data_IF_190671553606
#
_entry.id   IF_190671553606
#
_cell.length_a   1.000
_cell.length_b   1.000
_cell.length_c   1.000
_cell.angle_alpha   90.00
_cell.angle_beta   90.00
_cell.angle_gamma   90.00
#
_symmetry.space_group_name_H-M   'P 1'
#
loop_
_entity.id
_entity.type
_entity.pdbx_description
1 polymer ?
#
# COMPACT_ATOMS: atom_id res chain seq x y z
N UNK A 1 -18.25 -0.13 -22.23
CA UNK A 1 -17.57 0.07 -20.63
C UNK A 1 -16.52 -0.66 -20.52
N UNK A 2 -15.60 -0.11 -19.64
CA UNK A 2 -14.01 -0.79 -19.02
C UNK A 2 -14.75 -2.09 -18.43
N UNK A 3 -14.39 -3.04 -18.63
CA UNK A 3 -14.45 -4.61 -17.59
C UNK A 3 -14.13 -3.66 -15.95
N UNK A 4 -14.24 -3.93 -14.98
CA UNK A 4 -14.08 -3.77 -14.00
C UNK A 4 -12.65 -4.93 -13.66
N UNK A 5 -11.80 -4.59 -13.18
CA UNK A 5 -10.19 -5.55 -13.03
C UNK A 5 -9.98 -5.58 -11.66
N UNK A 6 -9.43 -6.85 -11.75
CA UNK A 6 -8.52 -6.70 -10.27
C UNK A 6 -8.11 -5.91 -9.52
N UNK A 7 -7.32 -4.91 -10.13
CA UNK A 7 -6.86 -3.54 -9.23
C UNK A 7 -7.86 -2.52 -9.40
N UNK A 8 -8.70 -2.74 -9.94
CA UNK A 8 -10.00 -1.77 -9.82
C UNK A 8 -10.67 -1.99 -8.33
N UNK A 9 -10.74 -3.33 -8.39
CA UNK A 9 -11.07 -3.85 -6.68
C UNK A 9 -10.09 -3.53 -5.97
N UNK A 10 -9.19 -3.48 -6.11
CA UNK A 10 -8.07 -3.41 -5.27
C UNK A 10 -7.97 -1.47 -4.52
N UNK A 11 -8.16 -1.27 -5.44
CA UNK A 11 -8.12 0.45 -5.64
C UNK A 11 -9.10 0.98 -4.40
N UNK A 12 -10.07 0.47 -4.72
CA UNK A 12 -11.62 0.57 -3.92
C UNK A 12 -11.41 0.03 -2.68
N UNK A 13 -10.80 -0.85 -2.77
CA UNK A 13 -11.05 -1.58 -1.00
C UNK A 13 -10.14 -0.75 -0.91
N UNK A 14 -9.08 -0.37 -0.85
CA UNK A 14 -8.20 0.37 -0.12
C UNK A 14 -8.65 2.14 -0.17
N UNK A 15 -9.10 2.36 -0.60
CA UNK A 15 -9.82 3.66 -0.47
C UNK A 15 -11.03 3.80 0.32
N UNK A 16 -11.65 2.62 0.78
CA UNK A 16 -12.40 2.53 1.52
C UNK A 16 -12.24 1.81 3.05
N UNK A 17 -10.99 1.13 2.93
CA UNK A 17 -10.33 1.01 3.94
C UNK A 17 -9.89 2.04 4.53
N UNK A 18 -8.95 3.17 3.68
CA UNK A 18 -8.97 4.20 4.10
C UNK A 18 -9.37 5.56 5.21
N UNK A 19 -10.58 5.63 4.31
CA UNK A 19 -11.75 6.12 5.26
C UNK A 19 -12.40 5.43 6.33
N UNK A 20 -12.93 4.38 6.29
CA UNK A 20 -14.07 3.94 7.21
C UNK A 20 -13.26 2.63 8.31
N UNK A 21 -11.68 2.23 7.78
CA UNK A 21 -10.95 1.55 8.80
C UNK A 21 -11.52 0.10 8.20
N UNK A 22 -10.29 -0.64 8.34
CA UNK A 22 -10.18 -2.23 7.68
C UNK A 22 -11.94 -3.01 8.47
N UNK A 23 -11.68 -2.93 9.32
CA UNK A 23 -12.74 -3.85 10.39
C UNK A 23 -14.17 -3.23 9.57
N UNK A 24 -14.45 -2.17 9.77
CA UNK A 24 -15.48 -1.73 9.18
C UNK A 24 -16.00 -1.86 7.55
N UNK A 25 -15.17 -2.39 6.99
CA UNK A 25 -16.10 -2.48 5.88
C UNK A 25 -15.83 -3.69 5.12
N UNK A 26 -17.10 -4.32 4.51
CA UNK A 26 -17.27 -5.33 4.08
C UNK A 26 -17.08 -6.11 2.48
N UNK A 27 -16.90 -6.89 1.97
CA UNK A 27 -16.51 -7.37 0.75
C UNK A 27 -18.00 -6.91 -0.14
N UNK A 28 -19.40 -7.17 0.35
CA UNK A 28 -20.76 -6.30 -0.14
C UNK A 28 -20.11 -5.01 -0.63
N UNK A 29 -19.93 -4.32 0.37
CA UNK A 29 -19.75 -2.87 0.53
C UNK A 29 -18.65 -2.19 -0.78
N UNK A 30 -17.78 -3.12 -1.18
CA UNK A 30 -16.90 -3.23 -2.26
C UNK A 30 -16.72 -3.24 -3.37
N UNK A 31 -17.98 -4.51 -3.28
CA UNK A 31 -18.89 -4.80 -4.72
C UNK A 31 -19.73 -3.77 -5.16
N UNK A 32 -20.63 -3.54 -3.66
CA UNK A 32 -21.64 -2.48 -3.93
C UNK A 32 -20.82 -1.12 -5.18
N UNK A 33 -19.72 -0.39 -4.36
CA UNK A 33 -19.07 0.54 -4.93
C UNK A 33 -18.51 0.35 -6.67
N UNK A 34 -18.57 -1.14 -6.57
CA UNK A 34 -17.71 -0.95 -8.34
C UNK A 34 -19.02 -2.03 -9.16
N UNK A 35 -20.30 -1.71 -8.73
CA UNK A 35 -21.49 -2.24 -9.69
C UNK A 35 -21.46 -3.65 -9.80
N UNK A 36 -20.91 -4.31 -8.81
CA UNK A 36 -20.65 -5.75 -9.39
C UNK A 36 -21.34 -6.74 -7.91
N UNK A 37 -21.63 -8.22 -8.06
CA UNK A 37 -22.09 -8.90 -7.29
C UNK A 37 -20.86 -9.22 -6.15
N UNK A 38 -21.19 -9.59 -4.88
CA UNK A 38 -20.30 -10.42 -3.96
C UNK A 38 -19.55 -11.63 -5.05
N UNK A 39 -19.97 -12.23 -6.02
CA UNK A 39 -19.81 -13.93 -6.21
C UNK A 39 -18.73 -13.30 -7.61
N UNK A 40 -19.15 -12.11 -8.19
CA UNK A 40 -17.98 -11.56 -9.21
C UNK A 40 -16.92 -11.11 -8.69
N UNK A 41 -16.71 -10.68 -7.57
CA UNK A 41 -15.72 -9.73 -6.40
C UNK A 41 -14.57 -11.28 -5.84
N UNK A 42 -15.80 -12.27 -5.68
CA UNK A 42 -14.84 -13.46 -5.02
C UNK A 42 -13.92 -14.46 -6.63
N UNK A 43 -14.49 -14.47 -7.33
CA UNK A 43 -13.74 -14.82 -8.66
C UNK A 43 -12.47 -14.07 -8.60
N UNK A 44 -12.38 -12.94 -8.19
CA UNK A 44 -10.71 -12.53 -8.35
C UNK A 44 -10.12 -12.28 -7.26
N UNK A 45 -10.57 -12.44 -5.80
CA UNK A 45 -10.05 -12.39 -4.38
C UNK A 45 -10.73 -13.49 -3.73
N UNK A 46 -10.04 -13.95 -2.50
CA UNK A 46 -10.77 -15.24 -2.17
C UNK A 46 -11.69 -14.88 -0.80
N UNK A 47 -11.20 -13.64 -0.25
CA UNK A 47 -11.46 -12.90 0.70
C UNK A 47 -11.63 -11.81 1.44
N UNK A 48 -12.14 -10.41 2.34
CA UNK A 48 -11.15 -9.29 2.58
C UNK A 48 -9.83 -9.39 2.72
N UNK A 49 -9.30 -10.23 3.34
CA UNK A 49 -7.87 -10.35 4.32
C UNK A 49 -7.60 -10.92 2.79
N UNK A 50 -7.55 -11.74 1.96
CA UNK A 50 -7.05 -11.75 0.55
C UNK A 50 -6.31 -10.55 -0.27
N UNK A 51 -7.47 -9.50 -0.34
CA UNK A 51 -7.27 -8.20 -1.24
C UNK A 51 -6.45 -7.39 -0.31
N UNK A 52 -6.14 -7.41 1.11
CA UNK A 52 -5.62 -6.85 2.29
C UNK A 52 -4.42 -7.16 1.80
N UNK A 53 -4.11 -8.33 1.52
CA UNK A 53 -2.52 -8.76 1.73
C UNK A 53 -1.80 -8.67 0.39
N UNK A 54 -2.84 -8.26 -1.03
CA UNK A 54 -2.66 -8.17 -2.26
C UNK A 54 -2.03 -6.52 -2.22
N UNK A 55 -2.87 -5.61 -1.26
CA UNK A 55 -2.59 -4.41 -0.92
C UNK A 55 -1.30 -3.90 -0.67
N UNK A 56 -0.64 -4.78 0.72
CA UNK A 56 0.26 -4.75 1.18
C UNK A 56 1.72 -5.08 0.15
N UNK A 57 1.15 -6.38 -0.95
CA UNK A 57 2.21 -6.97 -1.60
C UNK A 57 2.26 -5.31 -2.80
N UNK A 58 1.59 -4.98 -3.13
CA UNK A 58 1.27 -3.38 -4.12
C UNK A 58 2.47 -2.39 -3.65
N UNK A 59 2.25 -2.42 -2.46
CA UNK A 59 2.87 -1.03 -1.60
C UNK A 59 4.75 -1.36 -1.57
N UNK A 60 4.66 -2.96 -1.10
CA UNK A 60 5.96 -3.25 -1.17
C UNK A 60 6.82 -3.32 -2.80
N UNK A 61 5.88 -3.35 -3.44
CA UNK A 61 6.51 -3.36 -4.81
C UNK A 61 6.96 -1.93 -5.33
N UNK A 62 5.88 -1.05 -5.08
CA UNK A 62 5.80 0.16 -5.18
C UNK A 62 7.26 1.02 -4.64
N UNK A 63 7.56 0.84 -3.19
CA UNK A 63 8.47 0.96 -2.54
C UNK A 63 9.99 0.68 -3.04
N UNK A 64 9.69 -0.74 -4.03
CA UNK A 64 11.01 -0.80 -4.16
C UNK A 64 11.17 -0.42 -5.50
N UNK A 65 10.23 -0.04 -6.33
CA UNK A 65 10.19 0.34 -7.78
C UNK A 65 11.08 1.96 -7.45
N UNK A 66 10.57 2.73 -6.55
CA UNK A 66 11.05 3.82 -5.40
C UNK A 66 12.19 3.80 -5.81
N UNK A 67 12.92 2.81 -4.77
CA UNK A 67 13.74 2.65 -4.31
C UNK A 67 15.26 2.77 -5.49
N UNK A 68 14.88 1.70 -6.76
CA UNK A 68 15.79 1.56 -8.01
C UNK A 68 15.42 2.85 -8.56
N UNK A 69 14.70 3.43 -8.67
CA UNK A 69 14.99 5.11 -9.71
C UNK A 69 15.71 5.84 -9.41
N UNK A 70 16.31 6.08 -7.81
CA UNK A 70 17.13 6.72 -7.15
C UNK A 70 18.40 6.06 -7.03
N UNK A 71 18.76 4.62 -7.38
CA UNK A 71 19.91 3.83 -6.91
C UNK A 71 19.67 3.58 -5.58
N UNK A 72 19.11 3.27 -4.87
CA UNK A 72 18.88 2.97 -3.21
C UNK A 72 18.87 1.59 -2.90
N UNK A 73 19.04 1.22 -1.79
CA UNK A 73 19.19 -0.55 -2.16
C UNK A 73 17.47 -0.81 -1.74
N UNK A 74 16.98 -1.82 -2.06
CA UNK A 74 15.92 -2.09 -2.39
C UNK A 74 15.08 -3.00 -1.46
N UNK A 75 16.06 -3.63 -0.55
CA UNK A 75 15.39 -4.50 0.88
C UNK A 75 16.04 -4.09 2.17
N UNK A 76 15.53 -3.61 2.68
CA UNK A 76 15.92 -2.63 3.81
C UNK A 76 15.97 -3.87 4.94
N UNK A 77 15.58 -5.38 4.71
CA UNK A 77 15.99 -6.12 6.03
C UNK A 77 17.85 -6.75 5.60
N UNK A 78 18.17 -6.49 4.12
CA UNK A 78 18.96 -7.03 3.68
C UNK A 78 20.31 -5.79 3.78
N UNK A 79 19.60 -4.71 3.30
CA UNK A 79 20.63 -3.57 3.65
C UNK A 79 21.50 -3.26 4.51
N UNK A 80 23.01 -3.24 4.07
CA UNK A 80 24.51 -3.44 4.75
C UNK A 80 24.40 -1.71 4.95
N UNK A 81 24.62 -1.05 6.44
CA UNK A 81 25.36 0.30 5.91
C UNK A 81 26.32 0.71 5.04
N UNK A 82 27.08 -0.37 4.48
CA UNK A 82 28.08 0.16 3.07
C UNK A 82 27.25 0.54 2.51
N UNK A 83 26.01 0.00 1.75
CA UNK A 83 25.37 0.34 0.89
C UNK A 83 24.71 1.81 0.80
N UNK A 84 24.55 2.70 1.80
CA UNK A 84 23.74 3.65 2.19
C UNK A 84 25.24 4.65 2.23
N UNK A 85 26.62 4.45 2.26
CA UNK A 85 27.47 4.85 2.38
C UNK A 85 28.12 5.32 1.36
N UNK A 86 28.14 4.17 0.01
CA UNK A 86 28.70 4.76 -1.23
C UNK A 86 27.35 5.76 -1.97
N UNK A 87 25.90 5.85 -1.59
CA UNK A 87 25.08 6.82 -2.16
C UNK A 87 25.51 8.44 -1.94
N UNK A 88 25.39 8.73 -2.98
CA UNK A 88 25.85 10.22 -2.77
C UNK A 88 24.95 11.32 -2.23
N UNK A 89 25.40 12.29 -1.51
CA UNK A 89 24.11 12.92 -0.95
C UNK A 89 23.04 13.97 -1.42
N UNK A 90 23.44 14.17 -2.85
CA UNK A 90 22.47 14.89 -3.81
C UNK A 90 21.81 13.79 -4.39
N UNK A 91 21.96 12.40 -4.49
CA UNK A 91 21.31 11.17 -4.81
C UNK A 91 19.80 11.00 -3.69
N UNK A 92 20.76 10.93 -2.46
CA UNK A 92 20.10 10.75 -1.42
C UNK A 92 19.05 11.85 -1.05
N UNK A 93 19.43 12.93 -1.15
CA UNK A 93 18.22 14.24 -0.92
C UNK A 93 17.33 13.99 -1.88
N UNK A 94 17.60 13.93 -2.93
CA UNK A 94 16.50 13.43 -4.01
C UNK A 94 15.85 12.19 -3.78
N UNK A 95 16.06 11.13 -3.45
CA UNK A 95 15.34 9.93 -2.97
C UNK A 95 14.52 10.49 -1.93
N UNK A 96 15.02 10.85 -0.85
CA UNK A 96 14.44 11.73 -0.13
C UNK A 96 13.09 12.70 -0.41
N UNK A 97 13.01 13.56 -1.05
CA UNK A 97 12.06 14.54 -1.69
C UNK A 97 10.90 13.50 -2.50
N UNK A 98 11.64 12.45 -3.57
CA UNK A 98 10.50 11.73 -3.90
C UNK A 98 9.96 10.97 -3.42
N UNK A 99 10.04 10.03 -2.18
CA UNK A 99 9.14 9.43 -1.14
C UNK A 99 8.69 10.10 -0.62
N UNK A 100 8.71 11.52 0.11
CA UNK A 100 7.82 12.14 0.41
C UNK A 100 7.04 12.41 -0.42
N UNK A 101 6.58 13.29 -1.41
CA UNK A 101 6.14 13.18 -2.46
C UNK A 101 5.01 11.91 -2.93
N UNK A 102 5.81 11.29 -3.05
CA UNK A 102 4.92 9.16 -3.05
C UNK A 102 4.32 9.54 -2.50
N UNK A 103 4.40 9.54 -0.87
CA UNK A 103 3.60 9.12 0.36
C UNK A 103 2.80 10.24 0.51
N UNK A 104 2.78 11.32 0.30
CA UNK A 104 1.87 12.35 0.21
C UNK A 104 0.98 12.66 -0.87
N UNK A 105 1.43 12.26 -2.41
CA UNK A 105 0.53 12.59 -3.62
C UNK A 105 0.42 11.04 -4.19
N UNK A 106 1.14 10.31 -3.75
CA UNK A 106 0.32 9.12 -4.67
C UNK A 106 -0.63 8.40 -3.91
N UNK A 107 -1.89 8.61 -4.76
CA UNK A 107 -3.25 7.92 -4.59
C UNK A 107 -3.11 6.47 -3.44
N UNK A 108 -2.19 5.75 -3.91
CA UNK A 108 -2.50 4.35 -3.70
C UNK A 108 -1.51 4.35 -2.27
N UNK A 109 -0.31 5.40 -2.40
CA UNK A 109 0.55 5.44 -1.39
C UNK A 109 0.13 6.37 0.40
N UNK A 110 -0.58 7.34 -0.29
CA UNK A 110 -1.95 7.89 0.51
C UNK A 110 -2.76 6.83 1.21
N UNK A 111 -3.65 7.05 0.52
CA UNK A 111 -4.14 6.00 1.40
C UNK A 111 -4.09 4.83 1.95
N UNK A 112 -2.55 3.90 1.63
CA UNK A 112 -2.38 2.90 2.25
C UNK A 112 -1.77 3.28 3.56
N UNK A 113 -1.20 4.86 3.63
CA UNK A 113 -0.60 5.33 4.97
C UNK A 113 -1.97 5.91 6.15
N UNK A 114 -3.08 6.36 5.65
CA UNK A 114 -3.94 6.64 6.41
C UNK A 114 -5.07 5.47 7.03
N UNK A 115 -4.93 4.22 6.20
CA UNK A 115 -5.68 2.89 6.77
C UNK A 115 -5.08 2.46 7.71
N UNK A 116 -3.12 2.54 7.45
CA UNK A 116 -2.55 2.01 8.88
C UNK A 116 -2.53 2.76 9.77
N UNK A 117 -2.77 4.60 9.71
CA UNK A 117 -2.73 5.06 11.04
C UNK A 117 -4.16 4.96 11.39
N UNK A 118 -5.02 4.58 10.77
CA UNK A 118 -6.44 4.58 11.26
C UNK A 118 -6.44 2.83 12.62
N UNK A 119 -5.71 2.34 11.95
CA UNK A 119 -6.22 0.69 12.24
C UNK A 119 -4.52 0.19 13.17
N UNK A 120 -3.88 1.21 13.41
CA UNK A 120 -2.55 0.98 14.68
C UNK A 120 -2.76 0.84 15.91
N UNK A 121 -3.78 0.90 16.14
CA UNK A 121 -4.20 0.52 18.38
C UNK A 121 -5.50 -0.06 18.02
N UNK A 122 -5.77 -0.92 16.65
CA UNK A 122 -6.64 -1.38 16.78
C UNK A 122 -6.28 -3.37 16.42
N UNK A 123 -5.44 -3.26 15.56
CA UNK A 123 -5.00 -4.77 15.48
C UNK A 123 -3.39 -4.56 15.27
N UNK A 124 -2.52 -6.02 16.09
CA UNK A 124 -1.31 -5.92 16.11
C UNK A 124 -0.43 -6.15 14.84
N UNK A 125 -1.12 -6.67 13.64
CA UNK A 125 -0.83 -6.69 12.58
C UNK A 125 -0.57 -5.76 11.63
N UNK A 126 -1.75 -4.61 11.52
CA UNK A 126 -1.64 -3.31 11.48
C UNK A 126 -0.99 -2.43 11.82
N UNK A 127 -0.28 -2.54 13.16
CA UNK A 127 0.50 -1.64 14.11
C UNK A 127 1.83 -1.88 13.31
N UNK A 128 2.10 -3.56 13.63
CA UNK A 128 3.26 -4.06 12.58
C UNK A 128 3.63 -2.95 11.56
N UNK A 129 2.78 -3.05 10.36
CA UNK A 129 2.81 -2.49 9.25
C UNK A 129 3.12 -0.96 9.21
N UNK A 130 2.35 -0.52 10.46
CA UNK A 130 2.86 1.06 10.70
C UNK A 130 4.05 1.55 10.69
N UNK A 131 4.68 0.15 11.94
CA UNK A 131 5.81 0.64 12.40
C UNK A 131 6.82 0.49 11.19
N UNK A 132 6.75 -0.49 10.64
CA UNK A 132 7.11 -0.66 9.27
C UNK A 132 7.39 0.22 8.39
N UNK A 133 6.10 1.01 7.64
CA UNK A 133 6.13 2.07 6.61
C UNK A 133 6.05 3.62 6.88
N UNK A 134 6.02 3.59 9.03
CA UNK A 134 5.74 5.19 8.63
C UNK A 134 6.68 5.63 9.63
N UNK A 135 7.25 4.53 10.30
CA UNK A 135 8.31 5.09 11.42
C UNK A 135 9.58 4.77 11.48
#
# INVERSE_FOLDING_TARGET
MSKTTKEDILIVALHLFARDGYEAVSVSQIAGELGMTKGALYRHYESKRDIFEHIVKRMEQGDGEQAESHDMPVDKKENEPEQYEEISADNFMEYSKSMFSYWTENDFASSFRKMLTLEQFRNEEMQALYQQYLV
#
